data_IF_750238922056
#
_entry.id   IF_750238922056
#
_cell.length_a   1.000
_cell.length_b   1.000
_cell.length_c   1.000
_cell.angle_alpha   90.00
_cell.angle_beta   90.00
_cell.angle_gamma   90.00
#
_symmetry.space_group_name_H-M   'P 1'
#
loop_
_entity.id
_entity.type
_entity.pdbx_description
1 polymer ?
#
# COMPACT_ATOMS: atom_id res chain seq x y z
N UNK A 1 -2.55 -21.15 11.09
CA UNK A 1 -2.21 -21.47 9.71
C UNK A 1 -3.40 -20.55 9.05
N UNK A 2 -4.49 -21.43 8.56
CA UNK A 2 -5.77 -20.71 7.97
C UNK A 2 -6.24 -19.60 8.36
N UNK A 3 -5.93 -18.96 9.58
CA UNK A 3 -6.46 -17.82 9.64
C UNK A 3 -5.49 -16.27 8.95
N UNK A 4 -4.13 -16.69 9.13
CA UNK A 4 -2.96 -15.94 8.29
C UNK A 4 -3.60 -15.90 6.71
N UNK A 5 -3.39 -17.41 6.02
CA UNK A 5 -3.83 -17.56 4.61
C UNK A 5 -5.04 -17.05 4.03
N UNK A 6 -5.67 -17.10 4.90
CA UNK A 6 -7.18 -16.00 4.29
C UNK A 6 -7.64 -14.51 4.96
N UNK A 7 -6.49 -14.13 5.43
CA UNK A 7 -6.75 -12.84 6.36
C UNK A 7 -7.49 -12.25 7.26
N UNK A 8 -8.07 -13.60 7.84
CA UNK A 8 -9.39 -13.76 8.88
C UNK A 8 -8.85 -13.07 10.33
N UNK A 9 -10.09 -12.46 10.74
CA UNK A 9 -9.90 -12.10 12.21
C UNK A 9 -9.78 -12.65 13.64
N UNK A 10 -8.68 -12.58 13.90
CA UNK A 10 -8.56 -13.21 15.34
C UNK A 10 -9.80 -13.74 16.28
N UNK A 11 -10.94 -12.80 16.53
CA UNK A 11 -11.97 -12.72 17.62
C UNK A 11 -13.03 -14.26 16.55
N UNK A 12 -12.69 -14.33 15.42
CA UNK A 12 -13.38 -15.88 14.66
C UNK A 12 -13.54 -17.31 15.30
N UNK A 13 -11.77 -17.31 16.10
CA UNK A 13 -11.57 -18.17 17.00
C UNK A 13 -12.36 -18.42 18.40
N UNK A 14 -13.44 -17.77 18.21
CA UNK A 14 -13.89 -17.43 19.78
C UNK A 14 -15.68 -18.28 19.20
N UNK A 15 -16.08 -17.97 17.80
CA UNK A 15 -16.94 -18.97 17.40
C UNK A 15 -16.48 -20.15 16.57
N UNK A 16 -15.34 -20.38 16.26
CA UNK A 16 -15.44 -21.26 15.08
C UNK A 16 -15.28 -22.80 15.86
N UNK A 17 -14.84 -22.82 16.98
CA UNK A 17 -15.00 -24.30 17.97
C UNK A 17 -16.91 -24.95 18.24
N UNK A 18 -17.30 -24.57 18.32
CA UNK A 18 -18.88 -24.24 18.36
C UNK A 18 -19.25 -24.40 16.85
N UNK A 19 -19.20 -23.90 15.41
CA UNK A 19 -19.22 -24.12 14.25
C UNK A 19 -18.83 -25.56 14.11
N UNK A 20 -17.09 -26.10 14.33
CA UNK A 20 -16.67 -27.31 13.77
C UNK A 20 -17.87 -28.30 14.61
N UNK A 21 -18.07 -27.96 16.07
CA UNK A 21 -18.40 -28.68 16.78
C UNK A 21 -20.14 -29.20 15.97
N UNK A 22 -20.84 -28.40 15.41
CA UNK A 22 -22.31 -28.09 15.16
C UNK A 22 -22.46 -29.02 13.89
N UNK A 23 -21.21 -28.64 13.29
CA UNK A 23 -21.30 -29.39 12.16
C UNK A 23 -20.55 -30.92 11.49
N UNK A 24 -19.30 -31.28 13.11
CA UNK A 24 -19.18 -32.88 12.93
C UNK A 24 -19.21 -33.10 14.49
N UNK A 25 -20.64 -33.57 14.83
CA UNK A 25 -21.37 -33.72 16.14
C UNK A 25 -20.49 -34.95 16.71
N UNK A 26 -20.24 -35.93 15.50
CA UNK A 26 -19.63 -37.52 15.50
C UNK A 26 -18.16 -37.18 15.84
N UNK A 27 -17.45 -35.96 15.96
CA UNK A 27 -15.82 -36.33 15.97
C UNK A 27 -15.53 -35.71 17.41
N UNK A 28 -14.72 -36.49 17.80
CA UNK A 28 -14.08 -36.62 19.29
C UNK A 28 -12.77 -35.75 19.12
N UNK A 29 -12.61 -35.11 18.06
CA UNK A 29 -11.57 -33.68 17.81
C UNK A 29 -12.12 -33.23 18.14
N UNK A 30 -13.72 -32.79 17.69
CA UNK A 30 -14.10 -31.69 17.34
C UNK A 30 -14.90 -31.48 18.89
N UNK A 31 -15.26 -32.19 19.81
CA UNK A 31 -15.77 -32.11 20.96
C UNK A 31 -14.55 -31.87 21.86
N UNK A 32 -13.62 -31.78 21.70
CA UNK A 32 -12.15 -31.57 22.73
C UNK A 32 -11.51 -30.00 22.14
N UNK A 33 -12.24 -29.92 20.78
CA UNK A 33 -11.73 -28.81 20.44
C UNK A 33 -11.80 -26.98 21.24
N UNK A 34 -10.90 -26.63 22.15
CA UNK A 34 -10.75 -25.32 22.73
C UNK A 34 -9.46 -24.38 22.13
N UNK A 35 -10.01 -23.60 21.33
CA UNK A 35 -9.35 -22.67 20.80
C UNK A 35 -9.48 -21.20 20.98
N UNK A 36 -9.05 -20.08 21.28
CA UNK A 36 -9.61 -19.04 21.78
C UNK A 36 -8.25 -17.74 20.95
N UNK A 37 -9.38 -16.63 20.90
CA UNK A 37 -8.43 -15.21 20.23
C UNK A 37 -7.31 -15.71 20.91
N UNK A 38 -7.02 -15.63 22.27
CA UNK A 38 -5.78 -15.42 22.86
C UNK A 38 -4.65 -16.61 22.70
N UNK A 39 -5.07 -18.10 22.49
CA UNK A 39 -4.20 -18.88 22.12
C UNK A 39 -4.05 -18.91 20.57
N UNK A 40 -4.72 -18.84 19.62
CA UNK A 40 -4.29 -17.91 18.27
C UNK A 40 -3.63 -17.15 18.77
N UNK A 41 -3.63 -15.71 18.92
CA UNK A 41 -2.33 -14.95 19.47
C UNK A 41 -1.19 -15.31 19.91
N UNK A 42 -0.89 -16.32 20.52
CA UNK A 42 0.02 -17.01 21.62
C UNK A 42 0.82 -18.05 20.08
N UNK A 43 -0.19 -19.14 19.13
CA UNK A 43 0.39 -19.60 18.69
C UNK A 43 1.53 -19.07 17.41
N UNK A 44 0.71 -17.77 16.93
CA UNK A 44 0.99 -17.19 15.80
C UNK A 44 2.27 -16.16 16.34
N UNK A 45 2.51 -16.00 17.75
CA UNK A 45 3.32 -15.53 17.89
C UNK A 45 4.98 -16.66 17.73
N UNK A 46 4.49 -17.66 18.08
CA UNK A 46 5.24 -18.73 18.35
C UNK A 46 6.02 -19.28 16.60
N UNK A 47 4.84 -19.36 16.41
CA UNK A 47 5.25 -19.55 14.33
C UNK A 47 6.08 -18.17 13.72
N UNK A 48 6.19 -16.83 14.23
CA UNK A 48 6.64 -15.47 13.93
C UNK A 48 8.35 -15.94 14.01
N UNK A 49 8.61 -16.26 15.66
CA UNK A 49 9.46 -16.67 15.62
C UNK A 49 10.36 -17.57 15.76
N UNK A 50 9.85 -18.84 14.70
CA UNK A 50 10.40 -19.88 14.14
C UNK A 50 10.63 -19.83 12.77
N UNK A 51 9.66 -18.51 12.12
CA UNK A 51 9.90 -18.27 10.75
C UNK A 51 11.20 -17.00 10.80
N UNK A 52 11.71 -16.19 11.78
CA UNK A 52 12.21 -15.47 11.80
C UNK A 52 13.78 -16.16 11.99
N UNK A 53 13.58 -17.51 12.78
CA UNK A 53 14.76 -17.92 13.19
C UNK A 53 15.56 -19.16 11.86
N UNK A 54 14.74 -19.35 10.99
CA UNK A 54 14.78 -19.96 9.67
C UNK A 54 15.75 -18.62 9.23
N UNK A 55 14.91 -17.70 8.85
CA UNK A 55 15.89 -16.63 8.18
C UNK A 55 17.24 -16.51 8.76
N UNK A 56 17.83 -15.99 9.91
CA UNK A 56 18.57 -15.98 10.69
C UNK A 56 19.51 -17.17 10.37
N UNK A 57 19.79 -18.07 10.40
CA UNK A 57 19.99 -19.13 10.04
C UNK A 57 20.46 -19.36 8.73
N UNK A 58 19.27 -18.98 7.40
CA UNK A 58 20.05 -18.95 6.44
C UNK A 58 20.81 -17.67 6.04
N UNK A 59 21.04 -16.76 7.38
CA UNK A 59 21.87 -15.63 6.54
C UNK A 59 23.16 -15.86 7.44
N UNK A 60 23.49 -17.01 7.65
CA UNK A 60 24.91 -17.58 8.75
C UNK A 60 25.80 -17.41 7.40
N UNK A 61 26.91 -16.49 7.86
CA UNK A 61 27.91 -16.42 6.75
C UNK A 61 27.71 -15.79 5.17
N UNK A 62 26.22 -15.22 4.90
CA UNK A 62 26.28 -15.15 4.02
C UNK A 62 25.78 -13.42 4.09
N UNK A 63 26.17 -12.62 2.37
CA UNK A 63 26.07 -11.33 2.46
C UNK A 63 24.30 -11.03 2.12
N UNK A 64 23.52 -10.20 2.01
CA UNK A 64 22.71 -9.76 2.42
C UNK A 64 22.09 -8.49 1.61
N UNK A 65 20.93 -7.57 1.57
CA UNK A 65 20.61 -6.67 1.45
C UNK A 65 19.17 -6.33 2.01
N UNK A 66 19.16 -5.17 2.47
CA UNK A 66 17.56 -4.38 2.86
C UNK A 66 16.74 -4.25 1.92
N UNK A 67 15.75 -4.39 2.32
CA UNK A 67 14.47 -3.79 1.33
C UNK A 67 13.34 -2.79 2.43
N UNK A 68 13.15 -1.62 2.45
CA UNK A 68 12.57 -0.70 3.32
C UNK A 68 11.82 -0.18 2.47
N UNK A 69 10.23 0.08 3.15
CA UNK A 69 8.96 1.28 3.37
C UNK A 69 8.43 1.22 4.08
N UNK A 70 8.45 2.74 4.24
CA UNK A 70 6.77 3.35 5.14
C UNK A 70 5.43 2.93 4.62
N UNK A 71 5.01 2.67 5.49
CA UNK A 71 3.69 1.83 5.66
C UNK A 71 2.96 3.08 6.80
N UNK A 72 1.51 3.68 6.40
CA UNK A 72 0.72 4.03 7.18
C UNK A 72 -0.51 3.19 7.45
N UNK A 73 -1.00 2.89 8.96
CA UNK A 73 -2.46 2.48 8.56
C UNK A 73 -3.69 2.93 8.68
N UNK A 74 -4.61 2.17 8.70
CA UNK A 74 -5.74 2.72 9.09
C UNK A 74 -5.85 3.74 10.02
N UNK A 75 -5.14 3.50 11.05
CA UNK A 75 -5.33 4.49 12.38
C UNK A 75 -3.81 5.25 12.60
N UNK A 76 -3.77 5.81 11.44
CA UNK A 76 -2.78 6.74 10.95
C UNK A 76 -1.40 6.51 11.52
N UNK A 77 -1.32 5.28 11.94
CA UNK A 77 0.40 5.22 12.60
C UNK A 77 1.22 4.93 12.02
N UNK A 78 2.26 5.22 11.90
CA UNK A 78 3.78 4.60 10.77
C UNK A 78 4.53 3.44 11.26
N UNK A 79 4.82 2.72 10.57
CA UNK A 79 5.83 1.62 10.63
C UNK A 79 6.82 1.17 9.55
N UNK A 80 7.49 0.92 9.22
CA UNK A 80 8.74 0.66 8.52
C UNK A 80 8.73 -0.96 8.44
N UNK A 81 8.30 -1.52 7.11
CA UNK A 81 8.70 -2.58 6.71
C UNK A 81 10.07 -2.96 6.75
N UNK A 82 10.77 -4.06 6.65
CA UNK A 82 12.03 -4.54 6.55
C UNK A 82 11.91 -5.82 6.24
N UNK A 83 12.12 -6.05 4.49
CA UNK A 83 12.68 -7.36 4.25
C UNK A 83 14.01 -7.45 4.00
N UNK A 84 14.43 -8.76 3.67
CA UNK A 84 15.86 -9.18 3.95
C UNK A 84 15.93 -9.73 2.53
N UNK A 85 16.89 -9.13 1.79
CA UNK A 85 17.22 -10.32 0.36
C UNK A 85 18.47 -10.80 0.76
N UNK A 86 18.32 -12.03 0.27
CA UNK A 86 19.67 -13.01 0.34
C UNK A 86 19.39 -14.58 -0.67
N UNK A 87 20.62 -14.95 -0.94
CA UNK A 87 20.38 -15.92 -1.41
C UNK A 87 20.24 -17.03 -0.67
N UNK A 88 19.28 -18.33 -0.84
CA UNK A 88 19.22 -19.43 -0.33
C UNK A 88 19.82 -20.92 -0.91
N UNK A 89 20.60 -21.27 -0.36
CA UNK A 89 21.47 -22.47 -0.86
C UNK A 89 20.68 -23.88 -1.28
N UNK A 90 19.92 -24.03 -0.19
CA UNK A 90 18.72 -25.25 -0.09
C UNK A 90 17.78 -24.98 -1.38
N UNK A 91 17.16 -23.84 -1.81
CA UNK A 91 16.79 -23.62 -2.98
C UNK A 91 17.33 -23.57 -4.40
N UNK A 92 18.59 -22.64 -4.10
CA UNK A 92 19.01 -22.23 -5.23
C UNK A 92 19.21 -21.12 -5.99
N UNK A 93 17.86 -20.21 -5.26
CA UNK A 93 17.42 -18.89 -5.66
C UNK A 93 18.26 -17.62 -5.00
N UNK A 94 17.76 -16.76 -5.43
CA UNK A 94 17.20 -15.44 -4.28
C UNK A 94 16.31 -15.41 -3.66
N UNK A 95 15.92 -15.21 -2.54
CA UNK A 95 14.73 -14.91 -2.01
C UNK A 95 14.38 -13.38 -1.31
N UNK A 96 13.50 -13.11 -1.15
CA UNK A 96 13.22 -12.24 -0.02
C UNK A 96 12.12 -12.64 1.01
N UNK A 97 12.24 -11.87 2.19
CA UNK A 97 12.11 -12.52 3.43
C UNK A 97 11.87 -11.41 4.14
N UNK A 98 10.27 -11.12 4.59
CA UNK A 98 10.01 -10.66 5.82
C UNK A 98 10.60 -10.64 7.64
N UNK A 99 11.37 -9.73 7.69
CA UNK A 99 12.05 -9.45 8.62
C UNK A 99 11.44 -8.62 9.82
N UNK A 100 10.45 -8.04 9.49
CA UNK A 100 10.00 -7.48 10.70
C UNK A 100 8.83 -6.16 10.00
N UNK A 101 8.27 -5.63 11.29
CA UNK A 101 7.60 -4.30 11.01
C UNK A 101 7.81 -3.60 12.13
N UNK A 102 8.44 -2.43 11.85
CA UNK A 102 9.16 -1.65 13.08
C UNK A 102 8.53 -0.36 13.14
N UNK A 103 7.20 -0.30 14.37
CA UNK A 103 6.49 0.74 14.82
C UNK A 103 7.20 2.24 14.93
N UNK A 104 6.88 3.14 14.37
CA UNK A 104 7.65 4.51 14.30
C UNK A 104 6.83 5.28 14.99
N UNK A 105 7.67 6.26 15.67
CA UNK A 105 7.05 7.18 16.38
C UNK A 105 7.54 8.57 15.85
N UNK A 106 8.86 8.13 15.21
CA UNK A 106 9.40 9.67 14.61
C UNK A 106 10.10 8.87 13.14
N UNK A 107 9.55 9.80 11.60
CA UNK A 107 9.93 9.59 10.42
C UNK A 107 11.26 9.96 10.44
N UNK A 108 12.27 10.62 10.97
CA UNK A 108 13.18 11.18 10.77
C UNK A 108 14.46 10.08 10.31
N UNK A 109 15.53 10.34 9.33
CA UNK A 109 16.21 9.48 9.07
C UNK A 109 17.09 8.75 10.13
N UNK A 110 17.79 9.37 11.33
CA UNK A 110 18.03 9.17 12.16
C UNK A 110 17.13 7.89 13.38
N UNK A 111 16.19 8.09 13.38
CA UNK A 111 15.03 7.50 14.09
C UNK A 111 15.20 6.00 13.06
N UNK A 112 14.92 6.25 11.83
CA UNK A 112 14.90 4.78 11.17
C UNK A 112 16.13 3.89 10.91
N UNK A 113 17.38 4.85 10.74
CA UNK A 113 18.53 4.02 10.73
C UNK A 113 18.48 3.26 12.19
N UNK A 114 18.41 4.33 13.38
CA UNK A 114 18.19 2.91 14.68
C UNK A 114 17.50 2.20 14.76
N UNK A 115 16.46 2.39 14.55
CA UNK A 115 15.21 1.19 14.40
C UNK A 115 15.92 0.11 13.48
N UNK A 116 16.30 -0.26 12.49
CA UNK A 116 16.78 -0.79 11.86
C UNK A 116 17.93 -1.60 12.04
N UNK A 117 18.81 -1.02 12.87
CA UNK A 117 20.08 -1.30 13.34
C UNK A 117 19.60 -2.00 14.80
N UNK A 118 18.77 -1.48 15.52
CA UNK A 118 18.20 -2.11 16.28
C UNK A 118 17.74 -3.52 16.23
N UNK A 119 16.67 -3.88 15.11
CA UNK A 119 16.10 -5.22 14.40
C UNK A 119 17.03 -6.09 14.33
N UNK A 120 18.30 -5.42 13.48
CA UNK A 120 19.34 -6.90 13.10
C UNK A 120 20.08 -7.16 14.13
N UNK A 121 20.42 -6.05 15.47
CA UNK A 121 21.22 -6.43 16.14
C UNK A 121 19.93 -7.42 17.32
N UNK A 122 18.98 -7.45 17.76
CA UNK A 122 17.84 -8.23 18.37
C UNK A 122 18.46 -9.47 17.67
N UNK A 123 18.65 -9.40 16.06
CA UNK A 123 18.71 -11.03 15.75
C UNK A 123 19.60 -11.34 15.67
N UNK A 124 20.77 -10.82 16.27
CA UNK A 124 22.26 -11.34 15.86
C UNK A 124 22.70 -11.42 14.35
N UNK A 125 22.03 -10.11 13.70
CA UNK A 125 22.70 -10.23 11.75
C UNK A 125 23.37 -9.28 11.72
N UNK A 126 24.68 -9.46 11.04
CA UNK A 126 26.06 -8.61 11.53
C UNK A 126 25.76 -8.08 10.23
N UNK A 127 26.05 -6.53 10.74
CA UNK A 127 26.06 -5.47 9.61
C UNK A 127 26.66 -5.71 8.62
N UNK A 128 28.32 -6.19 8.69
CA UNK A 128 28.94 -6.09 7.67
C UNK A 128 28.82 -7.58 6.78
N UNK A 129 28.22 -7.92 6.97
CA UNK A 129 27.23 -8.44 5.92
C UNK A 129 26.28 -7.92 4.59
N UNK A 130 25.78 -6.96 4.81
CA UNK A 130 25.10 -5.84 4.37
C UNK A 130 26.02 -5.46 3.40
N UNK A 131 25.47 -5.81 2.02
CA UNK A 131 25.72 -5.02 0.06
C UNK A 131 24.98 -4.24 -0.14
N UNK A 132 23.81 -4.09 0.39
CA UNK A 132 22.89 -3.37 -0.70
C UNK A 132 21.74 -2.84 0.32
N UNK A 133 21.12 -1.83 -0.09
CA UNK A 133 19.98 -1.06 0.68
C UNK A 133 19.25 -0.54 -0.48
N UNK A 134 17.36 -1.11 -0.80
CA UNK A 134 16.90 -0.48 -1.27
C UNK A 134 15.63 0.20 -0.19
N UNK A 135 15.36 1.26 -0.73
CA UNK A 135 14.02 1.97 -0.37
C UNK A 135 13.27 3.41 -1.26
N UNK A 136 12.41 3.79 -0.97
CA UNK A 136 11.36 4.61 -1.45
C UNK A 136 12.61 6.01 -2.11
N UNK A 137 12.23 6.69 -2.92
CA UNK A 137 13.52 7.94 -3.02
C UNK A 137 12.77 9.23 -2.25
N UNK A 138 12.34 8.65 -1.43
CA UNK A 138 12.00 10.10 -0.25
C UNK A 138 13.57 10.62 0.18
N UNK A 139 13.78 11.82 0.38
CA UNK A 139 15.23 12.31 0.99
C UNK A 139 15.29 12.20 2.26
N UNK A 140 14.72 11.86 2.98
CA UNK A 140 14.79 10.80 4.27
C UNK A 140 15.35 9.59 4.14
N UNK A 141 14.87 8.63 3.19
CA UNK A 141 15.59 7.31 2.71
C UNK A 141 16.63 7.58 2.28
N UNK A 142 16.79 8.41 0.79
CA UNK A 142 18.02 8.56 -0.29
C UNK A 142 18.99 9.62 0.03
N UNK A 143 18.61 10.65 0.64
CA UNK A 143 19.54 11.74 1.40
C UNK A 143 20.73 11.51 1.09
N UNK A 144 21.38 12.16 0.06
CA UNK A 144 23.00 11.90 0.15
C UNK A 144 23.93 12.31 1.02
N UNK A 145 23.43 13.37 2.62
CA UNK A 145 24.13 13.63 3.45
C UNK A 145 23.37 13.61 4.77
N UNK A 146 22.55 13.30 4.62
CA UNK A 146 21.33 13.15 6.33
C UNK A 146 20.49 12.06 6.26
N UNK A 147 20.22 11.17 4.93
CA UNK A 147 19.30 10.01 4.47
C UNK A 147 18.99 8.85 5.54
N UNK A 148 19.18 7.59 5.39
CA UNK A 148 18.86 6.39 6.07
C UNK A 148 20.11 6.11 5.11
N UNK A 149 19.83 5.72 3.97
CA UNK A 149 21.15 5.36 3.06
C UNK A 149 23.00 5.88 3.41
N UNK A 150 22.89 7.55 3.98
CA UNK A 150 24.07 8.24 4.12
C UNK A 150 24.58 7.32 4.95
N UNK A 151 23.76 7.26 6.01
CA UNK A 151 24.08 6.73 7.50
C UNK A 151 24.79 5.23 7.50
N UNK A 152 24.51 4.42 6.72
CA UNK A 152 24.57 2.95 6.16
C UNK A 152 25.87 2.96 5.67
N UNK A 153 26.42 3.95 4.42
CA UNK A 153 27.17 4.44 3.82
C UNK A 153 28.60 5.09 4.84
N UNK A 154 28.23 5.41 5.90
CA UNK A 154 29.40 5.73 7.24
C UNK A 154 29.63 4.79 7.37
N UNK A 155 29.02 3.72 7.67
CA UNK A 155 29.56 2.33 8.40
C UNK A 155 29.81 1.37 7.37
N UNK A 156 29.31 1.27 6.28
CA UNK A 156 30.08 0.28 5.23
C UNK A 156 29.98 1.25 3.42
N UNK A 157 30.88 1.95 2.91
CA UNK A 157 31.17 2.58 2.27
C UNK A 157 30.52 2.39 0.92
N UNK A 158 30.88 0.67 0.97
CA UNK A 158 30.63 -0.35 -0.22
C UNK A 158 29.36 -1.09 -0.40
N UNK A 159 28.68 -0.40 0.58
CA UNK A 159 26.81 -0.23 -0.35
C UNK A 159 26.12 0.04 -1.05
N UNK A 160 25.71 -1.03 -1.62
CA UNK A 160 25.19 -0.31 -3.41
C UNK A 160 23.63 -0.48 -2.93
N UNK A 161 23.14 0.91 -2.82
CA UNK A 161 22.13 1.61 -2.60
C UNK A 161 21.02 1.83 -4.10
N UNK A 162 20.12 1.56 -4.01
CA UNK A 162 19.16 1.25 -5.10
C UNK A 162 17.54 1.96 -4.55
N UNK A 163 17.75 3.09 -5.36
CA UNK A 163 16.27 3.66 -5.28
C UNK A 163 15.51 3.11 -6.29
N UNK A 164 13.85 2.99 -5.19
CA UNK A 164 12.96 2.02 -6.37
C UNK A 164 12.54 2.75 -7.33
N UNK A 165 12.69 1.87 -8.60
CA UNK A 165 12.60 2.17 -9.63
C UNK A 165 10.90 2.49 -10.08
N UNK A 166 10.18 2.12 -9.44
CA UNK A 166 8.71 2.20 -9.59
C UNK A 166 8.39 3.84 -9.25
N UNK A 167 9.19 4.39 -8.30
CA UNK A 167 8.76 5.57 -7.82
C UNK A 167 9.57 6.71 -8.39
N UNK A 168 10.76 6.15 -8.84
CA UNK A 168 11.34 6.97 -9.66
C UNK A 168 10.47 7.09 -11.23
N UNK A 169 9.76 5.96 -11.73
CA UNK A 169 8.28 6.06 -13.41
C UNK A 169 7.32 7.28 -12.51
N UNK A 170 7.16 7.08 -11.23
CA UNK A 170 5.97 7.73 -11.57
C UNK A 170 6.28 9.43 -10.88
N UNK A 171 7.53 9.82 -10.34
CA UNK A 171 8.10 11.01 -10.30
C UNK A 171 8.27 11.17 -12.08
N UNK A 172 8.70 10.46 -12.69
CA UNK A 172 8.37 10.97 -14.00
C UNK A 172 7.91 11.32 -14.80
N UNK A 173 6.16 10.43 -14.23
CA UNK A 173 4.88 10.67 -14.85
C UNK A 173 4.38 11.65 -14.27
N UNK A 174 4.57 12.39 -13.03
CA UNK A 174 4.21 13.30 -12.64
C UNK A 174 4.74 15.02 -12.77
N UNK A 175 5.89 14.80 -13.22
CA UNK A 175 6.88 15.67 -13.80
C UNK A 175 6.39 16.40 -14.85
N UNK A 176 6.38 14.86 -16.10
CA UNK A 176 5.02 15.00 -16.87
C UNK A 176 3.96 15.51 -17.15
N UNK A 177 3.10 15.08 -16.17
CA UNK A 177 1.62 15.56 -15.93
C UNK A 177 1.97 17.04 -15.76
N UNK A 178 2.60 17.28 -15.09
CA UNK A 178 2.43 18.80 -14.24
C UNK A 178 2.78 19.75 -15.88
N UNK A 179 3.32 19.52 -16.97
CA UNK A 179 3.48 19.85 -18.00
C UNK A 179 2.12 20.03 -18.78
N UNK A 180 1.32 19.37 -18.53
CA UNK A 180 -0.15 19.72 -18.96
C UNK A 180 -0.99 20.92 -18.58
N UNK A 181 -1.95 21.48 -19.02
CA UNK A 181 -2.86 22.25 -18.45
C UNK A 181 -3.24 21.41 -17.07
N UNK A 182 -2.76 23.06 -16.54
CA UNK A 182 -3.81 22.89 -14.83
C UNK A 182 -5.17 22.23 -14.79
N UNK A 183 -5.88 22.84 -15.66
CA UNK A 183 -7.12 22.38 -16.12
C UNK A 183 -7.30 21.17 -15.65
N UNK A 184 -6.70 20.14 -16.85
CA UNK A 184 -6.96 18.67 -16.68
C UNK A 184 -6.75 18.06 -15.62
N UNK A 185 -5.63 18.39 -14.66
CA UNK A 185 -5.89 17.49 -13.60
C UNK A 185 -6.89 18.17 -12.36
N UNK A 186 -7.03 19.47 -12.25
CA UNK A 186 -7.83 20.57 -11.37
C UNK A 186 -9.36 19.56 -11.78
N UNK A 187 -9.78 19.27 -13.49
CA UNK A 187 -11.24 18.85 -13.42
C UNK A 187 -10.97 17.30 -13.55
N UNK A 188 -9.87 16.52 -13.47
CA UNK A 188 -10.34 15.02 -12.65
C UNK A 188 -10.72 15.13 -10.87
N UNK A 189 -9.74 15.79 -10.47
CA UNK A 189 -9.70 15.99 -8.95
C UNK A 189 -11.08 16.54 -8.81
N UNK A 190 -11.74 17.40 -9.15
CA UNK A 190 -12.58 18.29 -9.33
C UNK A 190 -14.19 17.28 -9.26
N UNK A 191 -13.92 16.19 -9.96
CA UNK A 191 -15.01 14.80 -10.26
C UNK A 191 -14.80 14.61 -9.22
N UNK A 192 -14.15 14.00 -9.16
CA UNK A 192 -13.97 13.17 -7.73
C UNK A 192 -14.36 13.41 -6.46
N UNK A 193 -13.95 15.06 -6.12
CA UNK A 193 -14.72 15.77 -4.89
C UNK A 193 -15.96 15.71 -4.95
N UNK A 194 -16.28 16.26 -5.78
CA UNK A 194 -17.98 16.20 -6.19
C UNK A 194 -18.64 14.88 -5.90
N UNK A 195 -18.26 13.48 -5.72
CA UNK A 195 -19.09 12.58 -5.63
C UNK A 195 -18.26 12.05 -4.14
N UNK A 196 -17.01 12.42 -4.05
CA UNK A 196 -16.42 11.28 -2.79
C UNK A 196 -17.77 11.14 -1.47
N UNK A 197 -18.24 12.45 -1.17
CA UNK A 197 -18.83 12.89 -0.19
C UNK A 197 -20.32 12.84 -0.39
N UNK A 198 -20.86 12.25 -0.74
CA UNK A 198 -22.55 12.44 -1.20
C UNK A 198 -22.54 11.01 -1.77
N UNK A 199 -23.52 9.79 -0.88
CA UNK A 199 -24.42 8.98 -1.85
C UNK A 199 -25.26 9.30 -2.69
N UNK A 200 -26.02 10.56 -2.50
CA UNK A 200 -27.17 10.75 -3.18
C UNK A 200 -26.43 10.83 -4.74
N UNK A 201 -25.49 12.19 -4.94
CA UNK A 201 -24.27 12.23 -5.99
C UNK A 201 -24.16 11.22 -6.67
N UNK A 202 -23.60 9.93 -6.04
CA UNK A 202 -23.19 8.43 -6.57
C UNK A 202 -24.49 8.22 -6.99
N UNK A 203 -25.58 7.76 -6.48
CA UNK A 203 -26.87 7.35 -6.77
C UNK A 203 -27.15 8.01 -8.04
N UNK A 204 -27.37 9.02 -8.43
CA UNK A 204 -27.57 9.59 -9.32
C UNK A 204 -27.23 9.65 -10.59
N UNK A 205 -25.56 9.45 -10.20
CA UNK A 205 -24.64 9.07 -11.44
C UNK A 205 -25.06 8.03 -12.05
N UNK A 206 -25.24 6.73 -10.94
CA UNK A 206 -25.54 5.04 -11.40
C UNK A 206 -26.56 5.01 -12.30
N UNK A 207 -27.55 6.10 -11.59
CA UNK A 207 -29.13 6.05 -12.79
C UNK A 207 -28.52 6.65 -14.32
N UNK A 208 -27.44 7.45 -14.20
CA UNK A 208 -27.34 7.61 -15.56
C UNK A 208 -26.73 6.98 -16.22
N UNK A 209 -25.51 6.36 -15.37
CA UNK A 209 -24.47 4.93 -16.08
C UNK A 209 -25.17 4.04 -16.65
N UNK A 210 -26.74 3.68 -15.69
CA UNK A 210 -27.83 2.41 -16.29
C UNK A 210 -28.59 3.01 -17.45
N UNK A 211 -29.02 4.39 -17.54
CA UNK A 211 -29.70 5.22 -18.33
C UNK A 211 -28.86 4.64 -20.04
N UNK A 212 -27.78 5.08 -20.07
CA UNK A 212 -26.53 4.39 -20.84
C UNK A 212 -26.35 3.10 -21.18
N UNK A 213 -27.10 2.00 -19.89
CA UNK A 213 -26.20 0.84 -20.58
C UNK A 213 -24.83 0.44 -20.03
N UNK A 214 -23.88 0.92 -19.18
CA UNK A 214 -22.73 0.86 -18.55
C UNK A 214 -23.39 0.15 -17.41
N UNK A 215 -21.88 -0.25 -17.39
CA UNK A 215 -22.18 -0.69 -16.17
C UNK A 215 -21.10 0.33 -14.64
N UNK A 216 -22.10 0.09 -13.52
CA UNK A 216 -22.17 1.30 -12.59
C UNK A 216 -20.66 1.53 -12.38
N UNK A 217 -20.14 1.91 -11.82
CA UNK A 217 -18.90 2.22 -11.12
C UNK A 217 -18.69 3.82 -10.58
N UNK A 218 -18.04 3.37 -9.48
CA UNK A 218 -17.62 4.93 -9.15
C UNK A 218 -16.31 5.40 -9.30
N UNK A 219 -16.36 6.61 -9.17
CA UNK A 219 -15.25 7.59 -9.50
C UNK A 219 -13.98 7.14 -8.66
N UNK A 220 -12.44 7.30 -9.06
CA UNK A 220 -11.67 7.03 -8.30
C UNK A 220 -10.82 8.21 -7.42
N UNK A 221 -10.28 8.15 -6.80
CA UNK A 221 -9.93 8.96 -5.44
C UNK A 221 -8.27 8.82 -6.79
N UNK A 222 -7.50 10.11 -7.06
CA UNK A 222 -6.44 10.73 -7.47
C UNK A 222 -5.57 10.81 -6.46
N UNK A 223 -4.73 9.38 -5.84
CA UNK A 223 -3.67 9.68 -4.59
C UNK A 223 -2.70 10.21 -4.82
N UNK A 224 -1.80 11.02 -4.31
CA UNK A 224 -0.60 11.56 -4.39
C UNK A 224 0.61 10.25 -4.36
N UNK A 225 0.21 9.75 -2.77
CA UNK A 225 0.93 8.55 -2.85
C UNK A 225 0.93 7.06 -3.21
N UNK A 226 -0.63 6.45 -3.89
CA UNK A 226 -0.56 5.44 -4.79
C UNK A 226 0.10 5.50 -6.47
N UNK A 227 1.50 5.15 -6.60
CA UNK A 227 1.90 5.21 -7.76
C UNK A 227 0.66 4.78 -8.79
N UNK A 228 0.54 5.49 -9.99
CA UNK A 228 0.22 4.91 -11.06
C UNK A 228 -1.88 5.60 -10.81
N UNK A 229 -2.05 5.53 -9.81
CA UNK A 229 -3.26 5.95 -9.63
C UNK A 229 -4.16 6.59 -10.65
N UNK A 230 -3.29 7.85 -11.04
CA UNK A 230 -3.39 9.14 -12.14
C UNK A 230 -4.42 8.06 -13.66
N UNK A 231 -3.62 6.96 -14.02
CA UNK A 231 -3.99 6.52 -15.22
C UNK A 231 -5.46 6.02 -14.77
N UNK A 232 -5.55 4.99 -13.47
CA UNK A 232 -6.40 4.70 -13.26
C UNK A 232 -7.74 5.31 -13.19
N UNK A 233 -7.70 6.71 -12.81
CA UNK A 233 -8.70 7.34 -12.37
C UNK A 233 -8.82 7.98 -13.62
N UNK A 234 -7.74 8.56 -14.52
CA UNK A 234 -8.12 9.11 -16.27
C UNK A 234 -9.01 7.99 -16.99
N UNK A 235 -8.83 6.84 -16.93
CA UNK A 235 -9.44 5.72 -17.92
C UNK A 235 -10.88 5.52 -17.13
N UNK A 236 -11.06 5.71 -15.61
CA UNK A 236 -12.67 5.96 -15.38
C UNK A 236 -13.41 6.92 -15.57
N UNK A 237 -12.76 8.38 -15.64
CA UNK A 237 -13.44 9.46 -15.96
C UNK A 237 -13.99 9.39 -17.50
N UNK A 238 -12.68 8.79 -18.48
CA UNK A 238 -13.28 8.63 -19.69
C UNK A 238 -14.06 7.45 -20.34
N UNK A 239 -14.21 6.37 -19.26
CA UNK A 239 -15.26 5.20 -19.49
C UNK A 239 -16.33 5.78 -19.00
N UNK A 240 -16.69 6.72 -18.46
CA UNK A 240 -17.74 7.60 -17.54
C UNK A 240 -18.06 8.44 -18.45
N UNK A 241 -17.56 9.23 -19.15
CA UNK A 241 -17.45 10.30 -20.09
C UNK A 241 -18.86 10.94 -20.15
N UNK A 242 -19.75 10.19 -21.18
CA UNK A 242 -20.89 10.58 -21.23
C UNK A 242 -22.21 10.33 -20.32
N UNK A 243 -21.86 9.69 -19.76
CA UNK A 243 -22.36 9.63 -17.90
C UNK A 243 -22.25 10.72 -16.87
N UNK A 244 -21.22 11.38 -17.06
CA UNK A 244 -20.73 12.61 -16.48
C UNK A 244 -21.27 13.43 -16.80
N UNK A 245 -21.34 13.65 -18.46
CA UNK A 245 -21.42 14.86 -18.90
C UNK A 245 -22.97 14.83 -19.01
N UNK A 246 -23.72 14.12 -19.24
CA UNK A 246 -25.28 13.48 -18.71
C UNK A 246 -25.58 14.43 -17.15
N UNK A 247 -24.95 14.02 -16.22
CA UNK A 247 -25.17 14.41 -15.27
C UNK A 247 -24.63 15.75 -14.33
N UNK A 248 -23.71 16.15 -15.38
CA UNK A 248 -23.28 17.72 -14.90
C UNK A 248 -23.93 18.26 -15.58
N UNK A 249 -24.70 18.30 -16.47
CA UNK A 249 -25.28 18.96 -17.41
C UNK A 249 -26.96 19.16 -16.86
N UNK A 250 -27.48 17.79 -16.04
CA UNK A 250 -28.70 18.18 -14.96
C UNK A 250 -28.27 19.36 -13.73
N UNK A 251 -26.63 18.34 -13.16
CA UNK A 251 -26.80 19.22 -11.53
C UNK A 251 -26.88 20.75 -11.98
N UNK A 252 -26.10 21.33 -12.81
CA UNK A 252 -26.20 22.71 -13.01
C UNK A 252 -27.71 23.37 -12.93
N UNK A 253 -28.08 22.63 -13.49
CA UNK A 253 -29.61 23.46 -13.12
C UNK A 253 -30.11 23.27 -12.42
N UNK A 254 -29.83 22.28 -11.56
CA UNK A 254 -30.67 21.61 -9.90
C UNK A 254 -29.94 22.91 -9.09
N UNK A 255 -28.07 22.76 -9.04
CA UNK A 255 -27.50 23.21 -7.83
C UNK A 255 -26.94 24.05 -7.98
N UNK A 256 -26.47 25.12 -8.98
CA UNK A 256 -26.41 26.21 -9.29
C UNK A 256 -24.87 26.44 -8.87
N UNK A 257 -24.26 25.48 -8.51
CA UNK A 257 -22.75 25.64 -7.65
C UNK A 257 -21.63 25.81 -8.80
N UNK A 258 -20.81 27.23 -8.45
CA UNK A 258 -19.82 27.54 -9.12
C UNK A 258 -18.91 26.23 -9.91
N UNK A 259 -18.38 25.52 -8.74
CA UNK A 259 -17.77 23.73 -9.32
C UNK A 259 -18.38 23.34 -10.00
N UNK A 260 -19.73 22.55 -10.06
CA UNK A 260 -20.15 22.24 -11.41
C UNK A 260 -20.24 22.62 -12.57
N UNK A 261 -21.06 23.98 -12.39
CA UNK A 261 -20.27 25.22 -14.00
C UNK A 261 -18.98 24.65 -14.59
N UNK A 262 -17.97 24.96 -13.38
CA UNK A 262 -16.49 24.39 -14.18
C UNK A 262 -16.34 23.30 -14.37
N UNK A 263 -17.11 22.21 -14.21
CA UNK A 263 -16.68 20.86 -14.68
C UNK A 263 -18.00 20.55 -15.72
N UNK A 264 -18.88 21.58 -15.80
CA UNK A 264 -19.34 20.99 -17.39
C UNK A 264 -18.73 21.84 -18.50
N UNK A 265 -18.34 22.91 -18.47
CA UNK A 265 -17.71 23.57 -18.74
C UNK A 265 -16.12 22.98 -19.48
N UNK A 266 -15.13 22.35 -18.32
CA UNK A 266 -14.29 21.59 -19.20
C UNK A 266 -15.02 20.57 -19.93
N UNK A 267 -16.28 19.10 -19.68
CA UNK A 267 -16.63 18.50 -20.74
C UNK A 267 -17.61 19.06 -22.25
N UNK A 268 -17.08 20.48 -21.93
CA UNK A 268 -17.64 21.39 -23.06
C UNK A 268 -16.60 21.65 -24.02
N UNK A 269 -15.38 21.44 -23.61
CA UNK A 269 -14.12 21.83 -24.17
C UNK A 269 -13.15 20.36 -24.80
N UNK A 270 -13.06 20.46 -26.12
CA UNK A 270 -13.02 19.49 -27.15
C UNK A 270 -11.46 18.93 -27.07
N UNK A 271 -10.51 19.67 -26.07
CA UNK A 271 -9.14 19.51 -25.73
C UNK A 271 -8.97 19.06 -24.71
N UNK A 272 -9.75 19.27 -23.34
CA UNK A 272 -10.16 17.99 -22.24
C UNK A 272 -9.74 16.79 -22.69
N UNK A 273 -11.14 16.26 -23.28
CA UNK A 273 -10.71 15.28 -23.67
C UNK A 273 -9.45 14.15 -24.37
N UNK A 274 -9.17 14.87 -24.85
CA UNK A 274 -7.77 14.53 -25.63
C UNK A 274 -6.57 14.52 -25.07
N UNK A 275 -6.28 15.16 -24.20
CA UNK A 275 -5.21 15.21 -22.74
C UNK A 275 -5.60 14.20 -21.93
#
# INVERSE_FOLDING_TARGET
>A
MFLHEHNLAFNLMEHMPQLIKSVCPDSEVAKHLKISRTKATEVTKVIKDESVELIVNSLKGKVYSLIMDETTDLSTQKSLVVLIRYYDDKRQEIRDAFLGLIRLLRCNAESLFREVTNLLQTYNIPMENLIGLAADNAAVMMGNKSGVQARFQEINPSIFVLGCTCHSTHLCASAAACKLPKSVEEFVRNIYNHFSNSSNRAERLEEFQHFLNMKPAKMLHPSQTRWLSLQAVVNRVLESWDALKLYFTGAVLQDNLRNTQHILEAFNTPVVKLY
#
